data_IF_679330224926
#
_entry.id   IF_679330224926
#
_cell.length_a   1.000
_cell.length_b   1.000
_cell.length_c   1.000
_cell.angle_alpha   90.00
_cell.angle_beta   90.00
_cell.angle_gamma   90.00
#
_symmetry.space_group_name_H-M   'P 1'
#
loop_
_entity.id
_entity.type
_entity.pdbx_description
1 polymer ?
2 non-polymer ?
3 water ?
#
# COMPACT_ATOMS: atom_id res chain seq x y z
N UNK A 1 19.48 14.04 10.92
CA UNK A 1 19.37 12.57 10.65
C UNK A 1 20.73 11.90 10.53
N UNK A 2 20.74 10.58 10.35
CA UNK A 2 21.96 9.80 10.37
C UNK A 2 22.63 9.78 9.01
N UNK A 3 23.93 10.08 8.95
CA UNK A 3 24.65 10.20 7.67
C UNK A 3 24.74 8.89 6.87
N UNK A 4 24.42 8.95 5.57
CA UNK A 4 24.49 7.79 4.65
C UNK A 4 24.78 8.19 3.18
N UNK A 5 24.99 7.20 2.33
CA UNK A 5 25.21 7.40 0.87
C UNK A 5 24.40 6.37 0.07
N UNK A 6 23.94 6.80 -1.11
CA UNK A 6 23.23 5.93 -2.06
C UNK A 6 24.17 4.99 -2.81
N UNK A 7 23.85 3.71 -2.77
CA UNK A 7 24.60 2.64 -3.47
C UNK A 7 24.25 2.51 -4.95
N UNK A 8 22.96 2.68 -5.28
CA UNK A 8 22.44 2.52 -6.65
C UNK A 8 21.49 3.64 -7.05
N UNK A 9 21.34 3.86 -8.38
CA UNK A 9 20.24 4.68 -8.92
C UNK A 9 18.90 4.14 -8.41
N UNK A 10 17.96 5.03 -8.11
CA UNK A 10 16.59 4.61 -7.73
C UNK A 10 15.55 5.49 -8.43
N UNK A 11 14.75 4.84 -9.26
CA UNK A 11 13.65 5.39 -10.08
C UNK A 11 12.31 5.20 -9.33
N UNK A 12 11.72 6.29 -8.83
CA UNK A 12 10.56 6.27 -7.93
C UNK A 12 9.22 5.62 -8.40
N UNK A 13 8.63 6.06 -9.50
CA UNK A 13 7.29 5.55 -9.89
C UNK A 13 6.13 5.96 -8.96
N UNK A 14 6.40 6.76 -7.94
CA UNK A 14 5.38 7.21 -6.98
C UNK A 14 5.79 8.55 -6.37
N UNK A 15 4.82 9.41 -6.06
CA UNK A 15 5.08 10.71 -5.45
C UNK A 15 5.64 10.66 -4.02
N UNK A 16 5.49 9.52 -3.36
CA UNK A 16 5.96 9.33 -1.99
C UNK A 16 7.47 8.99 -1.91
N UNK A 17 8.04 8.57 -3.05
CA UNK A 17 9.43 8.04 -3.11
C UNK A 17 10.41 9.11 -3.59
N UNK A 18 11.63 9.12 -3.03
CA UNK A 18 12.67 10.10 -3.33
C UNK A 18 13.66 9.56 -4.35
N UNK A 19 13.80 10.21 -5.50
CA UNK A 19 14.75 9.74 -6.53
C UNK A 19 16.19 9.79 -6.01
N UNK A 20 16.96 8.74 -6.28
CA UNK A 20 18.37 8.72 -5.98
C UNK A 20 19.20 8.45 -7.23
N UNK A 21 20.40 9.01 -7.21
CA UNK A 21 21.49 8.62 -8.09
C UNK A 21 22.65 8.02 -7.26
N UNK A 22 23.31 7.00 -7.82
CA UNK A 22 24.46 6.38 -7.20
C UNK A 22 25.44 7.47 -6.73
N UNK A 23 25.87 7.37 -5.46
CA UNK A 23 26.81 8.33 -4.84
C UNK A 23 26.22 9.54 -4.12
N UNK A 24 24.90 9.73 -4.25
CA UNK A 24 24.20 10.82 -3.54
C UNK A 24 24.42 10.79 -2.00
N UNK A 25 24.71 11.94 -1.42
CA UNK A 25 24.76 12.15 0.03
C UNK A 25 23.36 12.36 0.58
N UNK A 26 22.97 11.53 1.55
CA UNK A 26 21.64 11.60 2.18
C UNK A 26 21.68 11.45 3.72
N UNK A 27 20.56 11.74 4.38
CA UNK A 27 20.43 11.67 5.85
C UNK A 27 19.15 10.89 6.14
N UNK A 28 19.27 9.82 6.93
CA UNK A 28 18.13 8.96 7.23
C UNK A 28 17.44 9.47 8.48
N UNK A 29 16.16 9.84 8.35
CA UNK A 29 15.38 10.32 9.50
C UNK A 29 14.89 9.21 10.44
N UNK A 30 14.34 8.14 9.85
CA UNK A 30 13.77 7.00 10.54
C UNK A 30 13.40 5.89 9.55
N UNK A 31 13.12 4.71 10.11
CA UNK A 31 12.59 3.57 9.35
C UNK A 31 11.05 3.59 9.34
N UNK A 32 10.48 3.69 8.15
CA UNK A 32 9.02 3.70 7.98
C UNK A 32 8.35 2.33 8.14
N UNK A 33 8.95 1.30 7.55
CA UNK A 33 8.51 -0.09 7.72
C UNK A 33 9.50 -1.03 7.06
N UNK A 34 9.17 -2.32 6.96
CA UNK A 34 10.05 -3.31 6.34
C UNK A 34 10.43 -2.84 4.93
N UNK A 35 11.71 -2.61 4.72
CA UNK A 35 12.23 -2.31 3.39
C UNK A 35 12.19 -0.86 2.97
N UNK A 36 11.72 0.05 3.85
CA UNK A 36 11.59 1.48 3.50
C UNK A 36 12.18 2.41 4.60
N UNK A 37 13.09 3.29 4.15
CA UNK A 37 13.60 4.37 4.97
C UNK A 37 13.04 5.73 4.48
N UNK A 38 12.87 6.67 5.43
CA UNK A 38 12.60 8.07 5.11
C UNK A 38 13.95 8.82 5.13
N UNK A 39 14.27 9.41 4.00
CA UNK A 39 15.55 10.06 3.75
C UNK A 39 15.35 11.52 3.32
N UNK A 40 16.33 12.37 3.66
CA UNK A 40 16.44 13.70 3.05
C UNK A 40 17.69 13.80 2.17
N UNK A 41 17.60 14.64 1.13
CA UNK A 41 18.74 14.89 0.22
C UNK A 41 19.85 15.68 0.94
N UNK A 42 20.95 15.92 0.24
CA UNK A 42 22.15 16.61 0.83
C UNK A 42 21.88 17.92 1.57
N UNK A 43 21.10 18.82 0.93
CA UNK A 43 20.76 20.13 1.50
C UNK A 43 19.56 20.12 2.50
N UNK A 44 18.81 19.02 2.55
CA UNK A 44 17.56 18.92 3.33
C UNK A 44 16.32 19.53 2.67
N UNK A 45 16.43 19.98 1.41
CA UNK A 45 15.31 20.65 0.71
C UNK A 45 14.20 19.69 0.22
N UNK A 46 14.49 18.39 0.19
CA UNK A 46 13.52 17.39 -0.27
C UNK A 46 13.62 16.15 0.61
N UNK A 47 12.49 15.45 0.83
CA UNK A 47 12.49 14.22 1.63
C UNK A 47 11.47 13.22 1.10
N UNK A 48 11.77 11.93 1.22
CA UNK A 48 10.85 10.87 0.78
C UNK A 48 11.35 9.47 1.08
N UNK A 49 10.61 8.47 0.61
CA UNK A 49 10.96 7.05 0.87
C UNK A 49 11.93 6.49 -0.15
N UNK A 50 12.89 5.72 0.37
CA UNK A 50 13.89 4.99 -0.44
C UNK A 50 13.99 3.52 0.05
N UNK A 51 14.43 2.60 -0.84
CA UNK A 51 14.61 1.23 -0.38
C UNK A 51 15.74 1.09 0.70
N UNK A 52 15.47 0.29 1.73
CA UNK A 52 16.44 0.04 2.82
C UNK A 52 17.80 -0.50 2.31
N UNK A 53 17.73 -1.38 1.29
CA UNK A 53 18.96 -1.98 0.74
C UNK A 53 19.76 -1.09 -0.26
N UNK A 54 19.27 0.12 -0.57
CA UNK A 54 19.90 1.02 -1.56
C UNK A 54 20.79 2.10 -0.89
N UNK A 55 20.91 2.07 0.44
CA UNK A 55 21.84 2.99 1.14
C UNK A 55 22.80 2.30 2.10
N UNK A 56 23.94 2.94 2.36
CA UNK A 56 24.91 2.48 3.34
C UNK A 56 25.26 3.64 4.30
N UNK A 57 25.46 3.30 5.57
CA UNK A 57 25.79 4.31 6.59
C UNK A 57 27.27 4.67 6.54
N UNK A 58 27.57 5.95 6.67
CA UNK A 58 28.94 6.46 6.62
C UNK A 58 29.65 6.26 7.98
N UNK A 59 30.77 5.54 7.96
CA UNK A 59 31.45 5.10 9.19
C UNK A 59 32.31 6.17 9.82
N UNK B 1 0.06 -5.62 9.83
CA UNK B 1 -1.37 -5.49 9.39
C UNK B 1 -1.96 -6.80 8.86
N UNK B 2 -3.28 -6.82 8.69
CA UNK B 2 -4.01 -7.99 8.17
C UNK B 2 -4.25 -7.90 6.66
N UNK B 3 -3.84 -8.94 5.89
CA UNK B 3 -3.98 -8.96 4.40
C UNK B 3 -5.45 -8.89 3.99
N UNK B 4 -5.73 -8.09 2.95
CA UNK B 4 -7.09 -7.88 2.44
C UNK B 4 -7.10 -7.50 0.96
N UNK B 5 -8.28 -7.55 0.32
CA UNK B 5 -8.43 -7.15 -1.09
C UNK B 5 -9.49 -6.03 -1.25
N UNK B 6 -9.18 -5.03 -2.09
CA UNK B 6 -10.17 -4.03 -2.50
C UNK B 6 -11.15 -4.61 -3.53
N UNK B 7 -12.44 -4.52 -3.22
CA UNK B 7 -13.49 -4.99 -4.14
C UNK B 7 -14.17 -3.84 -4.95
N UNK B 8 -13.70 -2.61 -4.77
CA UNK B 8 -14.20 -1.41 -5.51
C UNK B 8 -13.00 -0.50 -5.77
N UNK B 9 -13.09 0.34 -6.81
CA UNK B 9 -12.16 1.49 -6.94
C UNK B 9 -12.49 2.55 -5.86
N UNK B 10 -11.49 3.34 -5.45
CA UNK B 10 -11.68 4.44 -4.47
C UNK B 10 -10.74 5.59 -4.85
N UNK B 11 -11.34 6.72 -5.25
CA UNK B 11 -10.61 7.93 -5.63
C UNK B 11 -10.63 8.92 -4.47
N UNK B 12 -9.48 9.11 -3.78
CA UNK B 12 -9.45 9.97 -2.58
C UNK B 12 -9.84 11.43 -2.83
N UNK B 13 -10.38 12.09 -1.80
CA UNK B 13 -10.60 13.54 -1.79
C UNK B 13 -9.64 14.29 -0.81
N UNK B 14 -8.91 13.56 0.06
CA UNK B 14 -7.96 14.14 1.03
C UNK B 14 -6.63 13.42 1.06
N UNK B 15 -5.56 14.16 1.40
CA UNK B 15 -4.19 13.64 1.30
C UNK B 15 -3.90 12.52 2.29
N UNK B 16 -4.73 12.39 3.33
CA UNK B 16 -4.61 11.28 4.31
C UNK B 16 -5.38 9.99 4.00
N UNK B 17 -5.97 9.91 2.80
CA UNK B 17 -6.66 8.74 2.28
C UNK B 17 -5.76 7.97 1.30
N UNK B 18 -5.94 6.65 1.20
CA UNK B 18 -5.21 5.79 0.24
C UNK B 18 -6.04 5.40 -1.00
N UNK B 19 -5.54 5.69 -2.20
CA UNK B 19 -6.23 5.27 -3.46
C UNK B 19 -6.26 3.73 -3.66
N UNK B 20 -7.42 3.22 -4.11
CA UNK B 20 -7.59 1.78 -4.43
C UNK B 20 -8.04 1.56 -5.89
N UNK B 21 -7.47 0.54 -6.53
CA UNK B 21 -8.02 -0.02 -7.77
C UNK B 21 -8.65 -1.36 -7.40
N UNK B 22 -9.83 -1.69 -7.93
CA UNK B 22 -10.45 -2.98 -7.71
C UNK B 22 -9.43 -4.12 -7.92
N UNK B 23 -9.32 -5.02 -6.94
CA UNK B 23 -8.38 -6.13 -7.00
C UNK B 23 -7.05 -5.95 -6.29
N UNK B 24 -6.74 -4.70 -5.88
CA UNK B 24 -5.51 -4.39 -5.13
C UNK B 24 -5.47 -5.13 -3.78
N UNK B 25 -4.31 -5.69 -3.45
CA UNK B 25 -4.03 -6.16 -2.08
C UNK B 25 -3.63 -4.98 -1.16
N UNK B 26 -4.22 -4.93 0.04
CA UNK B 26 -3.83 -3.95 1.10
C UNK B 26 -3.62 -4.67 2.44
N UNK B 27 -3.00 -3.98 3.40
CA UNK B 27 -2.81 -4.47 4.78
C UNK B 27 -3.41 -3.52 5.82
N UNK B 28 -4.40 -4.01 6.57
CA UNK B 28 -5.16 -3.16 7.52
C UNK B 28 -4.45 -3.09 8.89
N UNK B 29 -4.10 -1.86 9.31
CA UNK B 29 -3.40 -1.57 10.55
C UNK B 29 -4.35 -1.47 11.75
N UNK B 30 -5.40 -0.68 11.62
CA UNK B 30 -6.40 -0.55 12.70
C UNK B 30 -7.64 0.20 12.19
N UNK B 31 -8.67 0.26 13.03
CA UNK B 31 -9.91 1.00 12.73
C UNK B 31 -9.82 2.46 13.22
N UNK B 32 -10.09 3.42 12.34
CA UNK B 32 -9.95 4.83 12.72
C UNK B 32 -11.20 5.38 13.41
N UNK B 33 -12.35 5.14 12.82
CA UNK B 33 -13.62 5.46 13.48
C UNK B 33 -14.71 4.78 12.68
N UNK B 34 -15.96 5.04 13.02
CA UNK B 34 -17.08 4.43 12.29
C UNK B 34 -16.88 4.54 10.77
N UNK B 35 -16.79 3.39 10.11
CA UNK B 35 -16.76 3.34 8.63
C UNK B 35 -15.45 3.45 7.90
N UNK B 36 -14.34 3.65 8.64
CA UNK B 36 -13.01 3.88 8.03
C UNK B 36 -11.92 3.04 8.72
N UNK B 37 -11.02 2.51 7.91
CA UNK B 37 -9.82 1.77 8.35
C UNK B 37 -8.53 2.50 7.91
N UNK B 38 -7.44 2.30 8.65
CA UNK B 38 -6.12 2.74 8.18
C UNK B 38 -5.45 1.53 7.51
N UNK B 39 -4.95 1.73 6.30
CA UNK B 39 -4.39 0.67 5.48
C UNK B 39 -3.02 1.05 4.87
N UNK B 40 -2.17 0.05 4.65
CA UNK B 40 -0.94 0.17 3.86
C UNK B 40 -1.20 -0.46 2.48
N UNK B 41 -0.56 0.08 1.43
CA UNK B 41 -0.61 -0.58 0.11
C UNK B 41 0.25 -1.86 0.06
N UNK B 42 0.24 -2.57 -1.07
CA UNK B 42 0.87 -3.87 -1.16
C UNK B 42 2.38 -3.80 -0.86
N UNK B 43 3.06 -2.75 -1.35
CA UNK B 43 4.52 -2.65 -1.20
C UNK B 43 4.92 -2.06 0.16
N UNK B 44 3.96 -1.42 0.83
CA UNK B 44 4.24 -0.73 2.10
C UNK B 44 4.82 0.68 2.00
N UNK B 45 4.74 1.29 0.81
CA UNK B 45 5.32 2.64 0.60
C UNK B 45 4.27 3.75 0.81
N UNK B 46 2.99 3.38 0.87
CA UNK B 46 1.92 4.34 1.16
C UNK B 46 0.99 3.84 2.25
N UNK B 47 0.55 4.76 3.11
CA UNK B 47 -0.44 4.48 4.15
C UNK B 47 -1.56 5.54 4.10
N UNK B 48 -2.80 5.11 4.33
CA UNK B 48 -3.90 6.09 4.53
C UNK B 48 -5.25 5.45 4.79
N UNK B 49 -6.26 6.30 4.99
CA UNK B 49 -7.64 5.88 5.26
C UNK B 49 -8.34 5.30 4.03
N UNK B 50 -9.19 4.29 4.23
CA UNK B 50 -10.01 3.65 3.17
C UNK B 50 -11.40 3.28 3.76
N UNK B 51 -12.45 3.20 2.90
CA UNK B 51 -13.76 2.80 3.38
C UNK B 51 -13.81 1.34 3.80
N UNK B 52 -14.30 1.11 5.03
CA UNK B 52 -14.41 -0.26 5.61
C UNK B 52 -15.22 -1.17 4.69
N UNK B 53 -16.27 -0.62 4.04
CA UNK B 53 -17.12 -1.45 3.17
C UNK B 53 -16.51 -1.87 1.84
N UNK B 54 -15.36 -1.30 1.51
CA UNK B 54 -14.70 -1.64 0.24
C UNK B 54 -13.61 -2.72 0.34
N UNK B 55 -13.42 -3.26 1.55
CA UNK B 55 -12.31 -4.18 1.85
C UNK B 55 -12.84 -5.56 2.27
N UNK B 56 -12.17 -6.63 1.85
CA UNK B 56 -12.53 -7.99 2.27
C UNK B 56 -11.26 -8.72 2.76
N UNK B 57 -11.29 -9.21 3.98
CA UNK B 57 -10.10 -9.81 4.60
C UNK B 57 -9.79 -11.15 3.94
N UNK B 58 -8.50 -11.42 3.73
CA UNK B 58 -8.03 -12.71 3.25
C UNK B 58 -7.45 -13.49 4.40
N UNK B 59 -8.16 -14.52 4.83
CA UNK B 59 -7.68 -15.44 5.85
C UNK B 59 -8.52 -16.72 5.89
N UNK C 1 -12.76 -30.37 -11.67
CA UNK C 1 -13.25 -29.33 -10.73
C UNK C 1 -14.34 -28.45 -11.36
N UNK C 2 -14.85 -27.53 -10.57
CA UNK C 2 -15.92 -26.61 -11.02
C UNK C 2 -15.33 -25.44 -11.82
N UNK C 3 -15.86 -25.20 -13.03
CA UNK C 3 -15.35 -24.14 -13.89
C UNK C 3 -15.54 -22.72 -13.30
N UNK C 4 -14.48 -21.92 -13.34
CA UNK C 4 -14.54 -20.52 -12.85
C UNK C 4 -13.54 -19.67 -13.61
N UNK C 5 -13.67 -18.33 -13.49
CA UNK C 5 -12.77 -17.38 -14.13
C UNK C 5 -12.16 -16.46 -13.05
N UNK C 6 -10.89 -16.17 -13.19
CA UNK C 6 -10.20 -15.20 -12.32
C UNK C 6 -10.65 -13.75 -12.62
N UNK C 7 -11.05 -13.02 -11.59
CA UNK C 7 -11.46 -11.61 -11.70
C UNK C 7 -10.29 -10.58 -11.78
N UNK C 8 -9.20 -10.90 -11.10
CA UNK C 8 -8.06 -10.01 -10.89
C UNK C 8 -6.77 -10.80 -10.97
N UNK C 9 -5.67 -10.11 -11.30
CA UNK C 9 -4.31 -10.66 -11.06
C UNK C 9 -4.13 -11.00 -9.57
N UNK C 10 -3.42 -12.09 -9.28
CA UNK C 10 -3.08 -12.48 -7.89
C UNK C 10 -1.63 -13.00 -7.80
N UNK C 11 -0.80 -12.34 -7.00
CA UNK C 11 0.62 -12.72 -6.81
C UNK C 11 0.85 -13.53 -5.51
N UNK C 12 1.34 -14.78 -5.64
CA UNK C 12 1.48 -15.60 -4.42
C UNK C 12 2.43 -15.02 -3.37
N UNK C 13 2.08 -15.19 -2.09
CA UNK C 13 2.93 -14.80 -0.96
C UNK C 13 3.74 -15.99 -0.39
N UNK C 14 3.29 -17.20 -0.70
CA UNK C 14 4.10 -18.41 -0.43
C UNK C 14 3.98 -19.45 -1.54
N UNK C 15 4.74 -20.55 -1.44
CA UNK C 15 4.77 -21.54 -2.53
C UNK C 15 3.54 -22.48 -2.64
N UNK C 16 2.60 -22.42 -1.71
CA UNK C 16 1.35 -23.17 -1.84
C UNK C 16 0.22 -22.33 -2.48
N UNK C 17 0.46 -21.02 -2.69
CA UNK C 17 -0.52 -20.13 -3.37
C UNK C 17 -0.36 -20.19 -4.92
N UNK C 18 -1.44 -20.10 -5.69
CA UNK C 18 -1.41 -20.19 -7.17
C UNK C 18 -1.48 -18.78 -7.82
N UNK C 19 -0.55 -18.47 -8.72
CA UNK C 19 -0.57 -17.20 -9.45
C UNK C 19 -1.73 -17.16 -10.48
N UNK C 20 -2.51 -16.06 -10.46
CA UNK C 20 -3.61 -15.85 -11.42
C UNK C 20 -3.32 -14.57 -12.20
N UNK C 21 -3.70 -14.60 -13.49
CA UNK C 21 -3.85 -13.40 -14.32
C UNK C 21 -5.35 -13.20 -14.59
N UNK C 22 -5.81 -11.93 -14.59
CA UNK C 22 -7.20 -11.61 -14.89
C UNK C 22 -7.60 -12.34 -16.18
N UNK C 23 -8.76 -13.00 -16.19
CA UNK C 23 -9.29 -13.75 -17.34
C UNK C 23 -8.94 -15.23 -17.46
N UNK C 24 -7.98 -15.69 -16.66
CA UNK C 24 -7.58 -17.10 -16.63
C UNK C 24 -8.80 -18.00 -16.26
N UNK C 25 -8.96 -19.11 -16.95
CA UNK C 25 -9.93 -20.12 -16.53
C UNK C 25 -9.25 -21.09 -15.56
N UNK C 26 -9.93 -21.39 -14.47
CA UNK C 26 -9.44 -22.36 -13.46
C UNK C 26 -10.57 -23.35 -13.16
N UNK C 27 -10.20 -24.47 -12.56
CA UNK C 27 -11.15 -25.48 -12.09
C UNK C 27 -10.98 -25.68 -10.57
N UNK C 28 -12.03 -25.42 -9.80
CA UNK C 28 -11.99 -25.41 -8.32
C UNK C 28 -12.28 -26.79 -7.74
N UNK C 29 -11.31 -27.35 -7.00
CA UNK C 29 -11.45 -28.69 -6.41
C UNK C 29 -12.30 -28.72 -5.12
N UNK C 30 -12.00 -27.83 -4.17
CA UNK C 30 -12.73 -27.72 -2.91
C UNK C 30 -12.40 -26.40 -2.17
N UNK C 31 -13.14 -26.13 -1.10
CA UNK C 31 -12.87 -25.00 -0.20
C UNK C 31 -12.06 -25.44 1.02
N UNK C 32 -11.02 -24.66 1.33
CA UNK C 32 -10.19 -24.86 2.50
C UNK C 32 -10.37 -23.76 3.54
N UNK C 33 -10.77 -24.14 4.74
CA UNK C 33 -10.83 -23.19 5.85
C UNK C 33 -11.93 -22.19 5.61
N UNK C 34 -11.71 -20.94 6.04
CA UNK C 34 -12.77 -19.93 6.04
C UNK C 34 -12.89 -19.18 4.72
N UNK C 35 -11.78 -18.99 4.00
CA UNK C 35 -11.81 -18.16 2.79
C UNK C 35 -10.83 -18.46 1.67
N UNK C 36 -10.38 -19.72 1.57
CA UNK C 36 -9.46 -20.14 0.50
C UNK C 36 -10.06 -21.24 -0.37
N UNK C 37 -9.66 -21.24 -1.65
CA UNK C 37 -10.05 -22.30 -2.61
C UNK C 37 -8.83 -23.05 -3.13
N UNK C 38 -8.93 -24.38 -3.33
CA UNK C 38 -7.87 -25.15 -3.99
C UNK C 38 -8.21 -25.25 -5.47
N UNK C 39 -7.35 -24.70 -6.31
CA UNK C 39 -7.62 -24.49 -7.76
C UNK C 39 -6.56 -25.10 -8.66
N UNK C 40 -7.00 -25.63 -9.81
CA UNK C 40 -6.12 -26.04 -10.90
C UNK C 40 -6.22 -25.01 -12.05
N UNK C 41 -5.10 -24.74 -12.75
CA UNK C 41 -5.10 -23.93 -13.99
C UNK C 41 -5.78 -24.70 -15.16
N UNK C 42 -5.96 -24.01 -16.27
CA UNK C 42 -6.73 -24.54 -17.39
C UNK C 42 -6.15 -25.83 -17.98
N UNK C 43 -4.83 -25.91 -18.07
CA UNK C 43 -4.13 -27.08 -18.61
C UNK C 43 -4.01 -28.23 -17.63
N UNK C 44 -4.18 -27.93 -16.36
CA UNK C 44 -3.95 -28.90 -15.29
C UNK C 44 -2.49 -29.02 -14.88
N UNK C 45 -1.61 -28.16 -15.38
CA UNK C 45 -0.17 -28.29 -15.08
C UNK C 45 0.25 -27.67 -13.74
N UNK C 46 -0.63 -26.86 -13.13
CA UNK C 46 -0.39 -26.32 -11.76
C UNK C 46 -1.62 -26.32 -10.85
N UNK C 47 -1.40 -26.47 -9.54
CA UNK C 47 -2.49 -26.42 -8.54
C UNK C 47 -2.02 -25.68 -7.28
N UNK C 48 -2.90 -24.88 -6.71
CA UNK C 48 -2.61 -24.11 -5.50
C UNK C 48 -3.79 -23.36 -4.92
N UNK C 49 -3.53 -22.60 -3.85
CA UNK C 49 -4.56 -21.91 -3.11
C UNK C 49 -4.76 -20.48 -3.62
N UNK C 50 -6.02 -20.08 -3.77
CA UNK C 50 -6.37 -18.69 -4.08
C UNK C 50 -7.51 -18.22 -3.14
N UNK C 51 -7.58 -16.90 -2.85
CA UNK C 51 -8.72 -16.44 -2.04
C UNK C 51 -10.02 -16.51 -2.85
N UNK C 52 -11.13 -16.82 -2.17
CA UNK C 52 -12.42 -17.00 -2.83
C UNK C 52 -12.91 -15.74 -3.55
N UNK C 53 -12.48 -14.58 -3.07
CA UNK C 53 -12.82 -13.28 -3.66
C UNK C 53 -12.30 -13.07 -5.09
N UNK C 54 -11.30 -13.86 -5.50
CA UNK C 54 -10.59 -13.67 -6.77
C UNK C 54 -11.19 -14.42 -7.94
N UNK C 55 -12.25 -15.21 -7.70
CA UNK C 55 -12.91 -15.98 -8.79
C UNK C 55 -14.45 -15.81 -8.87
N UNK C 56 -14.97 -16.02 -10.07
CA UNK C 56 -16.40 -16.08 -10.31
C UNK C 56 -16.73 -17.39 -11.03
N UNK C 57 -17.74 -18.11 -10.53
CA UNK C 57 -18.24 -19.36 -11.17
C UNK C 57 -18.94 -19.03 -12.49
N UNK C 58 -18.80 -19.90 -13.48
CA UNK C 58 -19.26 -19.54 -14.81
C UNK C 58 -20.77 -19.67 -14.95
N UNK C 59 -21.40 -18.50 -14.99
CA UNK C 59 -22.69 -18.27 -15.55
C UNK C 59 -22.33 -17.38 -16.74
N UNK D 1 -8.28 -22.22 -25.13
CA UNK D 1 -9.69 -22.08 -25.55
C UNK D 1 -10.06 -22.86 -26.80
N UNK D 2 -11.33 -22.75 -27.19
CA UNK D 2 -11.89 -23.59 -28.25
C UNK D 2 -11.93 -22.88 -29.63
N UNK D 3 -11.34 -23.52 -30.63
CA UNK D 3 -11.15 -22.91 -31.96
C UNK D 3 -12.48 -22.68 -32.70
N UNK D 4 -12.67 -21.46 -33.22
CA UNK D 4 -13.88 -21.07 -33.98
C UNK D 4 -13.59 -20.02 -35.07
N UNK D 5 -14.56 -19.77 -35.94
CA UNK D 5 -14.42 -18.78 -37.02
C UNK D 5 -15.59 -17.78 -37.00
N UNK D 6 -15.29 -16.48 -37.21
CA UNK D 6 -16.32 -15.45 -37.27
C UNK D 6 -17.18 -15.58 -38.55
N UNK D 7 -18.49 -15.52 -38.37
CA UNK D 7 -19.48 -15.58 -39.46
C UNK D 7 -19.95 -14.22 -39.99
N UNK D 8 -19.82 -13.17 -39.16
CA UNK D 8 -20.24 -11.78 -39.45
C UNK D 8 -19.14 -10.81 -38.95
N UNK D 9 -19.10 -9.59 -39.53
CA UNK D 9 -18.37 -8.48 -38.92
C UNK D 9 -19.07 -8.12 -37.58
N UNK D 10 -18.32 -7.59 -36.62
CA UNK D 10 -18.87 -7.07 -35.35
C UNK D 10 -18.11 -5.82 -34.93
N UNK D 11 -18.82 -4.70 -34.88
CA UNK D 11 -18.21 -3.42 -34.46
C UNK D 11 -18.60 -3.04 -33.01
N UNK D 12 -17.64 -3.09 -32.07
CA UNK D 12 -17.97 -2.81 -30.66
C UNK D 12 -18.53 -1.42 -30.34
N UNK D 13 -19.36 -1.38 -29.29
CA UNK D 13 -19.87 -0.13 -28.70
C UNK D 13 -19.39 0.09 -27.24
N UNK D 14 -18.81 -0.94 -26.62
CA UNK D 14 -18.36 -0.90 -25.21
C UNK D 14 -16.93 -1.42 -25.10
N UNK D 15 -16.15 -0.96 -24.09
CA UNK D 15 -14.72 -1.34 -24.03
C UNK D 15 -14.46 -2.82 -23.70
N UNK D 16 -15.47 -3.55 -23.20
CA UNK D 16 -15.32 -4.98 -22.87
C UNK D 16 -15.63 -5.97 -24.00
N UNK D 17 -15.85 -5.45 -25.21
CA UNK D 17 -16.17 -6.23 -26.42
C UNK D 17 -14.95 -6.40 -27.35
N UNK D 18 -14.88 -7.51 -28.10
CA UNK D 18 -13.82 -7.81 -29.08
C UNK D 18 -14.31 -7.57 -30.53
N UNK D 19 -13.60 -6.73 -31.28
CA UNK D 19 -13.91 -6.49 -32.70
C UNK D 19 -13.65 -7.73 -33.58
N UNK D 20 -14.60 -8.01 -34.47
CA UNK D 20 -14.49 -9.11 -35.47
C UNK D 20 -14.72 -8.66 -36.92
N UNK D 21 -14.02 -9.34 -37.83
CA UNK D 21 -14.31 -9.34 -39.28
C UNK D 21 -14.69 -10.74 -39.71
N UNK D 22 -15.69 -10.86 -40.60
CA UNK D 22 -16.06 -12.14 -41.21
C UNK D 22 -14.80 -12.94 -41.58
N UNK D 23 -14.75 -14.21 -41.19
CA UNK D 23 -13.58 -15.06 -41.53
C UNK D 23 -12.45 -15.08 -40.52
N UNK D 24 -12.49 -14.19 -39.52
CA UNK D 24 -11.46 -14.15 -38.45
C UNK D 24 -11.45 -15.45 -37.61
N UNK D 25 -10.26 -15.93 -37.27
CA UNK D 25 -10.09 -17.04 -36.33
C UNK D 25 -10.06 -16.53 -34.87
N UNK D 26 -10.93 -17.10 -34.03
CA UNK D 26 -10.96 -16.76 -32.62
C UNK D 26 -10.92 -18.03 -31.76
N UNK D 27 -10.66 -17.87 -30.45
CA UNK D 27 -10.72 -18.99 -29.50
C UNK D 27 -11.67 -18.62 -28.35
N UNK D 28 -12.68 -19.46 -28.15
CA UNK D 28 -13.67 -19.27 -27.08
C UNK D 28 -13.20 -19.75 -25.71
N UNK D 29 -13.23 -18.86 -24.72
CA UNK D 29 -12.88 -19.22 -23.34
C UNK D 29 -14.08 -19.78 -22.57
N UNK D 30 -15.18 -19.02 -22.56
CA UNK D 30 -16.41 -19.44 -21.86
C UNK D 30 -17.65 -18.68 -22.33
N UNK D 31 -18.83 -19.16 -21.93
CA UNK D 31 -20.09 -18.48 -22.20
C UNK D 31 -20.38 -17.57 -21.02
N UNK D 32 -20.50 -16.26 -21.30
CA UNK D 32 -20.70 -15.22 -20.28
C UNK D 32 -22.15 -15.12 -19.80
N UNK D 33 -23.08 -15.51 -20.66
CA UNK D 33 -24.50 -15.47 -20.37
C UNK D 33 -25.31 -15.58 -21.65
N UNK D 34 -26.63 -15.45 -21.51
CA UNK D 34 -27.51 -15.61 -22.66
C UNK D 34 -27.04 -14.73 -23.83
N UNK D 35 -26.66 -15.37 -24.93
CA UNK D 35 -26.31 -14.66 -26.18
C UNK D 35 -24.91 -14.09 -26.36
N UNK D 36 -24.00 -14.27 -25.39
CA UNK D 36 -22.63 -13.70 -25.43
C UNK D 36 -21.57 -14.70 -24.98
N UNK D 37 -20.46 -14.75 -25.71
CA UNK D 37 -19.27 -15.57 -25.38
C UNK D 37 -18.07 -14.67 -25.04
N UNK D 38 -17.13 -15.16 -24.23
CA UNK D 38 -15.84 -14.44 -24.10
C UNK D 38 -14.83 -15.09 -25.04
N UNK D 39 -14.18 -14.28 -25.88
CA UNK D 39 -13.25 -14.80 -26.89
C UNK D 39 -11.89 -14.08 -26.86
N UNK D 40 -10.86 -14.75 -27.41
CA UNK D 40 -9.61 -14.09 -27.77
C UNK D 40 -9.39 -14.13 -29.28
N UNK D 41 -8.63 -13.15 -29.78
CA UNK D 41 -8.23 -13.13 -31.19
C UNK D 41 -7.20 -14.24 -31.53
N UNK D 42 -6.85 -14.33 -32.82
CA UNK D 42 -5.99 -15.39 -33.32
C UNK D 42 -4.67 -15.56 -32.53
N UNK D 43 -4.02 -14.46 -32.17
CA UNK D 43 -2.79 -14.51 -31.36
C UNK D 43 -3.02 -14.52 -29.83
N UNK D 44 -4.24 -14.31 -29.37
CA UNK D 44 -4.51 -14.17 -27.92
C UNK D 44 -4.04 -12.86 -27.27
N UNK D 45 -3.68 -11.88 -28.09
CA UNK D 45 -3.24 -10.55 -27.63
C UNK D 45 -4.41 -9.62 -27.24
N UNK D 46 -5.63 -9.94 -27.68
CA UNK D 46 -6.84 -9.20 -27.31
C UNK D 46 -7.97 -10.16 -26.91
N UNK D 47 -8.76 -9.76 -25.91
CA UNK D 47 -9.87 -10.54 -25.42
C UNK D 47 -11.09 -9.66 -25.34
N UNK D 48 -12.26 -10.28 -25.35
CA UNK D 48 -13.50 -9.55 -25.10
C UNK D 48 -14.77 -10.34 -25.43
N UNK D 49 -15.91 -9.77 -25.07
CA UNK D 49 -17.24 -10.34 -25.44
C UNK D 49 -17.58 -10.27 -26.96
N UNK D 50 -18.22 -11.35 -27.48
CA UNK D 50 -18.76 -11.40 -28.86
C UNK D 50 -20.13 -12.09 -28.86
N UNK D 51 -21.00 -11.79 -29.88
CA UNK D 51 -22.29 -12.49 -29.90
C UNK D 51 -22.15 -13.97 -30.23
N UNK D 52 -22.83 -14.82 -29.46
CA UNK D 52 -22.79 -16.27 -29.65
C UNK D 52 -23.24 -16.66 -31.07
N UNK D 53 -24.20 -15.93 -31.63
CA UNK D 53 -24.69 -16.21 -33.00
C UNK D 53 -23.69 -15.85 -34.11
N UNK D 54 -22.58 -15.19 -33.77
CA UNK D 54 -21.60 -14.74 -34.78
C UNK D 54 -20.39 -15.68 -34.95
N UNK D 55 -20.39 -16.80 -34.22
CA UNK D 55 -19.31 -17.77 -34.40
C UNK D 55 -19.75 -19.21 -34.68
N UNK D 56 -18.81 -19.96 -35.25
CA UNK D 56 -19.03 -21.36 -35.62
C UNK D 56 -17.80 -22.16 -35.18
N UNK D 57 -18.01 -23.21 -34.37
CA UNK D 57 -16.89 -24.04 -33.89
C UNK D 57 -16.31 -24.89 -35.04
N UNK D 58 -14.99 -24.99 -35.07
CA UNK D 58 -14.32 -25.75 -36.14
C UNK D 58 -14.36 -27.23 -35.84
N UNK D 59 -14.97 -27.97 -36.76
CA UNK D 59 -14.82 -29.43 -36.96
C UNK D 59 -15.69 -29.87 -38.14
N UNK E 1 -37.70 11.48 -0.59
CA UNK E 1 -36.53 11.10 0.27
C UNK E 1 -35.89 12.34 0.85
N UNK E 2 -34.79 12.16 1.58
CA UNK E 2 -34.09 13.25 2.23
C UNK E 2 -32.84 13.70 1.45
N UNK E 3 -32.75 15.00 1.14
CA UNK E 3 -31.68 15.56 0.28
C UNK E 3 -30.27 15.35 0.88
N UNK E 4 -29.33 14.87 0.07
CA UNK E 4 -27.96 14.71 0.49
C UNK E 4 -27.04 14.96 -0.68
N UNK E 5 -25.77 15.22 -0.36
CA UNK E 5 -24.75 15.45 -1.40
C UNK E 5 -23.63 14.39 -1.30
N UNK E 6 -23.15 13.94 -2.48
CA UNK E 6 -22.02 13.01 -2.57
C UNK E 6 -20.71 13.70 -2.22
N UNK E 7 -19.98 13.05 -1.32
CA UNK E 7 -18.63 13.50 -0.91
C UNK E 7 -17.48 12.95 -1.76
N UNK E 8 -17.75 11.87 -2.52
CA UNK E 8 -16.74 11.10 -3.31
C UNK E 8 -17.40 10.57 -4.60
N UNK E 9 -16.60 10.32 -5.63
CA UNK E 9 -17.01 9.48 -6.80
C UNK E 9 -17.30 8.06 -6.31
N UNK E 10 -18.25 7.35 -6.94
CA UNK E 10 -18.59 5.96 -6.63
C UNK E 10 -18.93 5.23 -7.94
N UNK E 11 -18.08 4.28 -8.28
CA UNK E 11 -18.29 3.42 -9.44
C UNK E 11 -18.90 2.09 -8.97
N UNK E 12 -20.13 1.77 -9.42
CA UNK E 12 -20.76 0.49 -9.11
C UNK E 12 -20.04 -0.77 -9.59
N UNK E 13 -20.14 -1.84 -8.79
CA UNK E 13 -19.65 -3.17 -9.15
C UNK E 13 -20.79 -4.21 -9.25
N UNK E 14 -22.01 -3.81 -8.86
CA UNK E 14 -23.17 -4.70 -8.83
C UNK E 14 -24.42 -3.98 -9.38
N UNK E 15 -25.35 -4.78 -9.91
CA UNK E 15 -26.61 -4.29 -10.48
C UNK E 15 -27.44 -3.39 -9.58
N UNK E 16 -27.41 -3.66 -8.27
CA UNK E 16 -28.29 -2.97 -7.33
C UNK E 16 -27.71 -1.68 -6.74
N UNK E 17 -26.61 -1.19 -7.31
CA UNK E 17 -25.89 0.03 -6.82
C UNK E 17 -26.11 1.23 -7.75
N UNK E 18 -26.01 2.44 -7.19
CA UNK E 18 -26.31 3.69 -7.91
C UNK E 18 -24.98 4.47 -8.04
N UNK E 19 -24.59 4.82 -9.26
CA UNK E 19 -23.37 5.60 -9.49
C UNK E 19 -23.47 7.01 -8.91
N UNK E 20 -22.33 7.50 -8.40
CA UNK E 20 -22.16 8.89 -7.95
C UNK E 20 -20.90 9.54 -8.51
N UNK E 21 -21.01 10.86 -8.73
CA UNK E 21 -19.84 11.77 -8.91
C UNK E 21 -19.80 12.73 -7.69
N UNK E 22 -18.60 13.08 -7.20
CA UNK E 22 -18.48 14.07 -6.11
C UNK E 22 -19.32 15.31 -6.46
N UNK E 23 -20.06 15.81 -5.48
CA UNK E 23 -20.99 16.92 -5.68
C UNK E 23 -22.41 16.65 -6.17
N UNK E 24 -22.68 15.43 -6.65
CA UNK E 24 -24.05 15.06 -7.09
C UNK E 24 -25.07 15.11 -5.93
N UNK E 25 -26.29 15.54 -6.24
CA UNK E 25 -27.40 15.52 -5.29
C UNK E 25 -28.13 14.18 -5.45
N UNK E 26 -28.45 13.59 -4.31
CA UNK E 26 -29.31 12.38 -4.25
C UNK E 26 -30.39 12.58 -3.18
N UNK E 27 -31.37 11.65 -3.15
CA UNK E 27 -32.42 11.67 -2.13
C UNK E 27 -32.46 10.32 -1.44
N UNK E 28 -32.17 10.31 -0.14
CA UNK E 28 -32.05 9.09 0.62
C UNK E 28 -33.42 8.58 1.03
N UNK E 29 -33.67 7.29 0.83
CA UNK E 29 -34.90 6.64 1.32
C UNK E 29 -34.78 6.16 2.77
N UNK E 30 -33.81 5.27 3.02
CA UNK E 30 -33.58 4.65 4.34
C UNK E 30 -32.19 3.97 4.32
N UNK E 31 -31.73 3.56 5.50
CA UNK E 31 -30.55 2.71 5.68
C UNK E 31 -30.88 1.23 5.42
N UNK E 32 -30.15 0.62 4.50
CA UNK E 32 -30.34 -0.79 4.09
C UNK E 32 -29.72 -1.80 5.08
N UNK E 33 -28.51 -1.49 5.53
CA UNK E 33 -27.85 -2.28 6.56
C UNK E 33 -26.58 -1.55 6.94
N UNK E 34 -25.74 -2.22 7.72
CA UNK E 34 -24.42 -1.68 8.08
C UNK E 34 -23.70 -1.10 6.84
N UNK E 35 -23.41 0.20 6.87
CA UNK E 35 -22.56 0.85 5.86
C UNK E 35 -23.20 1.29 4.54
N UNK E 36 -24.49 1.01 4.32
CA UNK E 36 -25.14 1.26 3.01
C UNK E 36 -26.56 1.87 3.16
N UNK E 37 -26.81 2.85 2.30
CA UNK E 37 -28.10 3.60 2.21
C UNK E 37 -28.76 3.33 0.82
N UNK E 38 -30.09 3.33 0.78
CA UNK E 38 -30.85 3.25 -0.50
C UNK E 38 -31.10 4.70 -0.93
N UNK E 39 -30.75 5.02 -2.18
CA UNK E 39 -30.82 6.40 -2.66
C UNK E 39 -31.44 6.46 -4.05
N UNK E 40 -32.16 7.55 -4.35
CA UNK E 40 -32.59 7.93 -5.72
C UNK E 40 -31.62 8.98 -6.26
N UNK E 41 -31.40 8.98 -7.58
CA UNK E 41 -30.65 10.06 -8.24
C UNK E 41 -31.41 11.40 -8.24
N UNK E 42 -30.74 12.44 -8.72
CA UNK E 42 -31.31 13.80 -8.76
C UNK E 42 -32.70 13.89 -9.40
N UNK E 43 -32.89 13.24 -10.57
CA UNK E 43 -34.18 13.31 -11.29
C UNK E 43 -35.22 12.28 -10.77
N UNK E 44 -34.75 11.30 -10.00
CA UNK E 44 -35.57 10.17 -9.55
C UNK E 44 -35.81 9.03 -10.54
N UNK E 45 -35.14 9.06 -11.69
CA UNK E 45 -35.26 8.00 -12.72
C UNK E 45 -34.55 6.68 -12.38
N UNK E 46 -33.60 6.71 -11.44
CA UNK E 46 -32.91 5.47 -10.98
C UNK E 46 -32.80 5.39 -9.42
N UNK E 47 -32.73 4.17 -8.89
CA UNK E 47 -32.54 3.94 -7.44
C UNK E 47 -31.46 2.86 -7.27
N UNK E 48 -30.76 2.92 -6.14
CA UNK E 48 -29.78 1.89 -5.79
C UNK E 48 -29.00 2.20 -4.51
N UNK E 49 -28.15 1.25 -4.12
CA UNK E 49 -27.35 1.37 -2.92
C UNK E 49 -26.14 2.27 -3.12
N UNK E 50 -25.81 3.05 -2.07
CA UNK E 50 -24.57 3.84 -1.96
C UNK E 50 -23.93 3.75 -0.56
N UNK E 51 -22.59 3.96 -0.45
CA UNK E 51 -21.98 3.90 0.90
C UNK E 51 -22.42 5.06 1.79
N UNK E 52 -22.80 4.74 3.02
CA UNK E 52 -23.20 5.68 4.05
C UNK E 52 -22.12 6.76 4.26
N UNK E 53 -20.86 6.36 4.30
CA UNK E 53 -19.74 7.32 4.44
C UNK E 53 -19.51 8.25 3.23
N UNK E 54 -20.16 8.02 2.09
CA UNK E 54 -19.96 8.84 0.88
C UNK E 54 -20.97 9.96 0.68
N UNK E 55 -21.96 10.08 1.57
CA UNK E 55 -22.93 11.21 1.50
C UNK E 55 -23.11 11.99 2.83
N UNK E 56 -23.54 13.25 2.70
CA UNK E 56 -23.82 14.10 3.84
C UNK E 56 -25.25 14.64 3.68
N UNK E 57 -26.09 14.40 4.69
CA UNK E 57 -27.46 14.87 4.66
C UNK E 57 -27.44 16.40 4.75
N UNK E 58 -28.34 17.05 4.03
CA UNK E 58 -28.41 18.51 4.03
C UNK E 58 -29.25 18.98 5.23
N UNK E 59 -28.66 19.85 6.05
CA UNK E 59 -29.34 20.38 7.24
C UNK E 59 -30.28 21.54 6.91
N UNK F 1 29.43 19.53 40.18
CA UNK F 1 28.69 19.14 41.40
C UNK F 1 29.04 20.02 42.57
N UNK F 2 30.12 19.68 43.28
CA UNK F 2 30.58 20.46 44.42
C UNK F 2 31.83 21.26 44.06
N UNK F 3 31.81 22.56 44.32
CA UNK F 3 32.90 23.46 43.92
C UNK F 3 34.21 23.19 44.67
N UNK F 4 35.33 23.40 43.99
CA UNK F 4 36.66 23.24 44.57
C UNK F 4 37.69 24.15 43.90
N UNK F 5 38.82 24.37 44.57
CA UNK F 5 39.93 25.16 44.04
C UNK F 5 41.16 24.26 43.86
N UNK F 6 41.85 24.43 42.74
CA UNK F 6 43.11 23.72 42.50
C UNK F 6 44.27 24.26 43.37
N UNK F 7 44.91 23.37 44.15
CA UNK F 7 46.05 23.73 45.03
C UNK F 7 47.42 23.65 44.35
N UNK F 8 47.46 22.94 43.20
CA UNK F 8 48.66 22.70 42.39
C UNK F 8 48.35 22.89 40.90
N UNK F 9 49.36 23.17 40.08
CA UNK F 9 49.28 22.92 38.63
C UNK F 9 49.20 21.38 38.36
N UNK F 10 48.46 20.96 37.33
CA UNK F 10 48.43 19.55 36.90
C UNK F 10 48.56 19.46 35.38
N UNK F 11 49.62 18.80 34.94
CA UNK F 11 49.91 18.60 33.51
C UNK F 11 49.48 17.20 33.06
N UNK F 12 48.42 17.11 32.27
CA UNK F 12 47.91 15.77 31.88
C UNK F 12 48.85 14.93 31.01
N UNK F 13 48.73 13.60 31.14
CA UNK F 13 49.41 12.63 30.23
C UNK F 13 48.44 11.84 29.30
N UNK F 14 47.13 11.95 29.54
CA UNK F 14 46.12 11.27 28.76
C UNK F 14 44.94 12.20 28.42
N UNK F 15 44.32 11.97 27.25
CA UNK F 15 43.25 12.86 26.73
C UNK F 15 42.00 12.95 27.61
N UNK F 16 41.80 11.96 28.49
CA UNK F 16 40.64 11.94 29.39
C UNK F 16 40.87 12.59 30.78
N UNK F 17 42.03 13.24 30.93
CA UNK F 17 42.39 14.05 32.15
C UNK F 17 42.14 15.53 31.86
N UNK F 18 41.86 16.33 32.90
CA UNK F 18 41.71 17.79 32.79
C UNK F 18 42.93 18.57 33.36
N UNK F 19 43.57 19.40 32.53
CA UNK F 19 44.65 20.30 32.97
C UNK F 19 44.17 21.28 34.03
N UNK F 20 44.99 21.49 35.05
CA UNK F 20 44.71 22.51 36.12
C UNK F 20 45.86 23.49 36.23
N UNK F 21 45.50 24.75 36.46
CA UNK F 21 46.43 25.77 36.99
C UNK F 21 46.07 26.09 38.45
N UNK F 22 47.07 26.21 39.34
CA UNK F 22 46.83 26.63 40.73
C UNK F 22 45.87 27.81 40.81
N UNK F 23 44.82 27.66 41.62
CA UNK F 23 43.78 28.68 41.78
C UNK F 23 42.54 28.52 40.91
N UNK F 24 42.59 27.65 39.89
CA UNK F 24 41.41 27.38 39.07
C UNK F 24 40.25 26.86 39.92
N UNK F 25 39.04 27.35 39.61
CA UNK F 25 37.80 26.81 40.16
C UNK F 25 37.35 25.65 39.28
N UNK F 26 36.93 24.56 39.91
CA UNK F 26 36.35 23.44 39.15
C UNK F 26 35.14 22.88 39.89
N UNK F 27 34.31 22.10 39.20
CA UNK F 27 33.15 21.47 39.80
C UNK F 27 33.37 19.94 39.79
N UNK F 28 33.33 19.34 40.98
CA UNK F 28 33.59 17.92 41.16
C UNK F 28 32.25 17.16 41.17
N UNK F 29 32.03 16.33 40.16
CA UNK F 29 30.78 15.57 40.00
C UNK F 29 30.80 14.24 40.79
N UNK F 30 31.83 13.41 40.57
CA UNK F 30 31.94 12.06 41.14
C UNK F 30 33.40 11.68 41.42
N UNK F 31 33.57 10.65 42.26
CA UNK F 31 34.86 9.97 42.42
C UNK F 31 35.07 8.96 41.29
N UNK F 32 36.31 8.78 40.87
CA UNK F 32 36.69 7.78 39.86
C UNK F 32 37.76 6.84 40.41
N UNK F 33 37.33 5.80 41.11
CA UNK F 33 38.26 4.88 41.76
C UNK F 33 39.19 5.59 42.75
N UNK F 34 40.19 4.86 43.23
CA UNK F 34 41.09 5.38 44.26
C UNK F 34 41.94 6.52 43.71
N UNK F 35 41.93 7.66 44.39
CA UNK F 35 42.87 8.73 44.08
C UNK F 35 42.54 9.72 42.96
N UNK F 36 41.42 9.52 42.26
CA UNK F 36 41.04 10.40 41.16
C UNK F 36 39.57 10.89 41.25
N UNK F 37 39.32 12.09 40.71
CA UNK F 37 37.99 12.73 40.67
C UNK F 37 37.61 13.16 39.23
N UNK F 38 36.31 13.16 38.92
CA UNK F 38 35.82 13.72 37.67
C UNK F 38 35.49 15.20 37.89
N UNK F 39 36.16 16.08 37.13
CA UNK F 39 36.01 17.54 37.30
C UNK F 39 35.58 18.19 36.00
N UNK F 40 34.84 19.29 36.13
CA UNK F 40 34.44 20.12 35.01
C UNK F 40 35.07 21.50 35.19
N UNK F 41 35.58 22.08 34.10
CA UNK F 41 36.23 23.39 34.19
C UNK F 41 35.23 24.53 34.43
N UNK F 42 35.73 25.73 34.75
CA UNK F 42 34.82 26.84 35.09
C UNK F 42 33.90 27.26 33.94
N UNK F 43 34.35 27.12 32.68
CA UNK F 43 33.53 27.50 31.53
C UNK F 43 32.39 26.49 31.22
N UNK F 44 32.58 25.25 31.63
CA UNK F 44 31.63 24.17 31.37
C UNK F 44 31.84 23.43 30.07
N UNK F 45 32.95 23.72 29.37
CA UNK F 45 33.18 23.15 28.02
C UNK F 45 34.29 22.09 27.98
N UNK F 46 34.84 21.73 29.14
CA UNK F 46 35.80 20.63 29.23
C UNK F 46 35.64 19.87 30.52
N UNK F 47 35.74 18.53 30.43
CA UNK F 47 35.53 17.63 31.57
C UNK F 47 36.51 16.46 31.55
N UNK F 48 37.19 16.18 32.68
CA UNK F 48 38.18 15.13 32.74
C UNK F 48 38.64 14.78 34.15
N UNK F 49 39.50 13.75 34.26
CA UNK F 49 40.04 13.32 35.53
C UNK F 49 41.15 14.23 36.13
N UNK F 50 41.08 14.42 37.46
CA UNK F 50 42.13 15.11 38.23
C UNK F 50 42.52 14.38 39.54
N UNK F 51 43.75 14.60 40.04
CA UNK F 51 44.14 13.94 41.30
C UNK F 51 43.34 14.47 42.49
N UNK F 52 42.79 13.56 43.29
CA UNK F 52 42.02 13.90 44.51
C UNK F 52 42.77 14.82 45.49
N UNK F 53 44.07 14.59 45.63
CA UNK F 53 44.90 15.37 46.59
C UNK F 53 45.22 16.78 46.10
N UNK F 54 44.80 17.12 44.87
CA UNK F 54 45.16 18.40 44.26
C UNK F 54 44.09 19.48 44.41
N UNK F 55 42.91 19.13 44.93
CA UNK F 55 41.82 20.11 45.12
C UNK F 55 41.40 20.28 46.59
N UNK F 56 40.88 21.46 46.90
CA UNK F 56 40.29 21.74 48.20
C UNK F 56 38.83 22.23 47.98
N UNK F 57 37.88 21.64 48.71
CA UNK F 57 36.46 21.98 48.51
C UNK F 57 36.19 23.36 49.07
N UNK F 58 35.37 24.12 48.35
CA UNK F 58 34.95 25.46 48.76
C UNK F 58 33.44 25.65 48.58
N UNK F 59 32.88 26.70 49.16
CA UNK F 59 31.44 27.05 48.99
C UNK F 59 31.15 27.70 47.63
X LIG G 1 -20.36 -5.11 3.61
X LIG H 1 -15.87 -5.78 -11.20
X LIG I 1 -12.91 17.68 -3.43
X LIG J 1 -12.58 15.19 -6.57
X LIG K 1 -12.26 -13.56 3.02
X LIG L 1 -22.38 4.11 -29.28
X LIG M 1 -21.26 3.36 -32.67
X LIG N 1 -19.30 -10.24 -45.88
X LIG O 1 -22.70 15.99 -11.55
X LIG P 1 -15.12 -2.56 -11.93
#
# INVERSE_FOLDING_TARGET
GQRAVALYDFEPENDNELRLAEGDIVFISYKHGQGWLVAENESGSKTGLVPEEFVSYIQ
GQRAVALYDFEPENDNELRLAEGDIVFISYKHGQGWLVAENESGSKTGLVPEEFVSYIQ
GQRAVALYDFEPENDNELRLAEGDIVFISYKHGQGWLVAENESGSKTGLVPEEFVSYIQ
GQRAVALYDFEPENDNELRLAEGDIVFISYKHGQGWLVAENESGSKTGLVPEEFVSYIQ
GQRAVALYDFEPENDNELRLAEGDIVFISYKHGQGWLVAENESGSKTGLVPEEFVSYIQ
GQRAVALYDFEPENDNELRLAEGDIVFISYKHGQGWLVAENESGSKTGLVPEEFVSYIQ
CA CA
CA CA
CA CA
CA CA
CA CA
CA CA
CA CA
CA CA
CA CA
CA CA
#
